data_IF_398549903349
#
_entry.id   IF_398549903349
#
_cell.length_a   1.000
_cell.length_b   1.000
_cell.length_c   1.000
_cell.angle_alpha   90.00
_cell.angle_beta   90.00
_cell.angle_gamma   90.00
#
_symmetry.space_group_name_H-M   'P 1'
#
loop_
_entity.id
_entity.type
_entity.pdbx_description
1 polymer ?
#
# COMPACT_ATOMS: atom_id res chain seq x y z
N UNK A 1 24.68 4.25 14.87
CA UNK A 1 24.06 5.41 15.06
C UNK A 1 23.25 5.82 13.42
N UNK A 2 24.27 5.74 12.20
CA UNK A 2 24.59 6.47 10.74
C UNK A 2 23.04 5.40 10.18
N UNK A 3 23.27 3.93 10.39
CA UNK A 3 22.19 2.77 10.10
C UNK A 3 21.02 3.01 10.05
N UNK A 4 20.33 3.42 12.06
CA UNK A 4 19.05 2.85 12.35
C UNK A 4 18.51 4.44 11.23
N UNK A 5 19.20 5.75 11.27
CA UNK A 5 18.67 6.95 10.76
C UNK A 5 18.63 6.51 9.26
N UNK A 6 18.98 6.43 8.57
CA UNK A 6 19.32 5.38 7.09
C UNK A 6 17.88 4.63 6.77
N UNK A 7 17.51 3.67 7.95
CA UNK A 7 16.65 2.67 8.19
C UNK A 7 15.22 3.31 8.16
N UNK A 8 15.20 4.26 9.20
CA UNK A 8 13.88 5.44 9.40
C UNK A 8 13.60 6.34 7.83
N UNK A 9 14.37 6.88 7.37
CA UNK A 9 14.27 7.59 6.69
C UNK A 9 14.06 7.13 5.50
N UNK A 10 14.16 5.70 4.81
CA UNK A 10 13.54 5.03 4.06
C UNK A 10 12.30 4.07 4.11
N UNK A 11 12.24 4.34 5.58
CA UNK A 11 10.19 3.61 5.61
C UNK A 11 9.88 5.04 5.26
N UNK A 12 10.12 6.13 5.63
CA UNK A 12 9.61 7.25 5.78
C UNK A 12 9.23 7.92 3.81
N UNK A 13 9.89 7.59 3.55
CA UNK A 13 10.01 8.17 1.90
C UNK A 13 9.40 6.75 1.47
N UNK A 14 9.39 5.29 1.95
CA UNK A 14 8.72 4.69 1.43
C UNK A 14 7.06 4.58 1.43
N UNK A 15 6.66 5.29 2.81
CA UNK A 15 5.42 5.47 2.58
C UNK A 15 4.93 6.79 2.36
N UNK A 16 5.89 7.68 2.23
CA UNK A 16 5.30 8.89 1.53
C UNK A 16 5.09 8.61 -0.30
N UNK A 17 5.77 7.80 -0.81
CA UNK A 17 6.20 6.89 -1.98
C UNK A 17 4.65 6.26 -2.21
N UNK A 18 4.31 5.70 -1.50
CA UNK A 18 3.03 4.66 -1.22
C UNK A 18 1.63 5.70 -1.84
N UNK A 19 2.07 6.83 -0.73
CA UNK A 19 0.46 7.56 -0.85
C UNK A 19 0.40 8.31 -1.77
N UNK A 20 1.75 9.05 -2.82
CA UNK A 20 1.54 9.32 -3.61
C UNK A 20 1.64 8.85 -4.83
N UNK A 21 1.81 7.94 -4.81
CA UNK A 21 2.02 7.05 -5.65
C UNK A 21 0.20 6.43 -6.26
N UNK A 22 -0.44 6.41 -4.69
CA UNK A 22 -1.84 6.13 -5.12
C UNK A 22 -2.33 7.24 -5.85
N UNK A 23 -2.31 8.47 -5.06
CA UNK A 23 -2.92 9.71 -5.49
C UNK A 23 -2.46 9.63 -7.21
N UNK A 24 -1.17 9.35 -7.80
CA UNK A 24 -1.17 9.51 -9.08
C UNK A 24 -1.53 8.43 -10.18
N UNK A 25 -1.98 7.37 -9.29
CA UNK A 25 -2.68 6.24 -9.96
C UNK A 25 -4.48 6.26 -9.83
N UNK A 26 -4.71 6.82 -9.12
CA UNK A 26 -5.97 7.63 -9.23
C UNK A 26 -6.03 8.39 -9.97
N UNK A 27 -5.39 9.66 -10.04
CA UNK A 27 -5.41 10.43 -11.23
C UNK A 27 -5.56 10.32 -12.50
N UNK A 28 -4.29 8.95 -12.60
CA UNK A 28 -4.26 8.30 -14.32
C UNK A 28 -5.33 7.51 -14.55
N UNK A 29 -6.46 6.96 -13.61
CA UNK A 29 -7.74 6.16 -14.10
C UNK A 29 -8.23 7.13 -14.44
N UNK A 30 -8.72 8.43 -13.55
CA UNK A 30 -9.61 9.01 -13.60
C UNK A 30 -9.58 9.79 -14.88
N UNK A 31 -8.54 10.51 -15.36
CA UNK A 31 -8.15 11.33 -16.53
C UNK A 31 -7.69 10.93 -17.62
N UNK A 32 -7.39 9.56 -17.62
CA UNK A 32 -6.51 8.44 -18.98
C UNK A 32 -7.84 7.14 -18.96
N UNK A 33 -9.16 7.13 -19.13
CA UNK A 33 -9.76 5.94 -18.75
C UNK A 33 -9.56 4.66 -19.62
N UNK A 34 -8.95 4.89 -20.66
CA UNK A 34 -8.06 3.79 -21.57
C UNK A 34 -7.30 3.20 -20.99
N UNK A 35 -6.86 3.91 -19.81
CA UNK A 35 -5.71 2.62 -19.09
C UNK A 35 -6.26 1.63 -17.92
N UNK A 36 -7.17 1.91 -17.97
CA UNK A 36 -8.11 0.82 -17.02
C UNK A 36 -7.80 -0.95 -17.79
N UNK A 37 -8.04 -0.62 -19.02
CA UNK A 37 -7.92 -1.73 -19.65
C UNK A 37 -6.83 -2.26 -19.62
N UNK A 38 -5.39 -2.04 -19.41
CA UNK A 38 -4.48 -2.58 -18.59
C UNK A 38 -4.73 -3.54 -17.64
N UNK A 39 -5.82 -3.34 -16.55
CA UNK A 39 -6.19 -3.47 -15.02
C UNK A 39 -7.42 -4.24 -15.22
N UNK A 40 -7.85 -4.33 -16.37
CA UNK A 40 -8.99 -5.26 -16.37
C UNK A 40 -8.85 -6.69 -16.86
N UNK A 41 -9.67 -7.50 -16.78
CA UNK A 41 -10.10 -8.82 -17.90
C UNK A 41 -11.44 -8.59 -18.69
N UNK A 42 -11.51 -9.69 -19.89
CA UNK A 42 -12.71 -10.04 -20.11
C UNK A 42 -14.43 -10.31 -19.28
N UNK A 43 -13.91 -10.65 -18.70
CA UNK A 43 -14.75 -10.97 -16.90
C UNK A 43 -14.81 -10.41 -16.16
N UNK A 44 -13.82 -9.05 -15.95
CA UNK A 44 -13.57 -8.33 -14.69
C UNK A 44 -14.53 -6.96 -15.14
N UNK A 45 -15.31 -7.05 -14.64
CA UNK A 45 -16.11 -5.71 -14.69
C UNK A 45 -15.07 -4.31 -13.78
N UNK A 46 -15.79 -3.05 -14.89
CA UNK A 46 -14.90 -1.60 -15.03
C UNK A 46 -15.45 -1.59 -13.37
N UNK A 47 -16.43 -1.74 -13.42
CA UNK A 47 -17.15 -1.10 -11.42
C UNK A 47 -16.27 -1.71 -10.53
N UNK A 48 -15.86 -2.65 -10.26
CA UNK A 48 -14.97 -3.89 -9.59
C UNK A 48 -13.70 -2.88 -9.18
N UNK A 49 -13.02 -2.57 -10.65
CA UNK A 49 -11.48 -1.88 -10.42
C UNK A 49 -11.89 -0.05 -9.68
N UNK A 50 -13.48 0.31 -10.26
CA UNK A 50 -13.39 1.95 -9.18
C UNK A 50 -13.82 1.53 -7.99
N UNK A 51 -14.26 0.20 -7.35
CA UNK A 51 -14.84 -0.17 -5.97
C UNK A 51 -13.77 0.10 -5.25
N UNK A 52 -12.61 -0.25 -5.66
CA UNK A 52 -11.14 0.30 -4.90
C UNK A 52 -11.06 1.75 -4.10
N UNK A 53 -11.74 2.62 -4.85
CA UNK A 53 -11.72 4.32 -4.47
C UNK A 53 -11.75 4.40 -3.16
N UNK A 54 -12.41 3.76 -2.17
CA UNK A 54 -12.44 4.20 -0.89
C UNK A 54 -11.73 3.30 0.12
N UNK A 55 -11.47 1.90 -0.53
CA UNK A 55 -10.18 1.53 0.66
C UNK A 55 -9.09 2.38 0.25
N UNK A 56 -8.66 2.92 -1.03
CA UNK A 56 -7.41 3.53 -1.63
C UNK A 56 -7.28 4.56 -1.09
N UNK A 57 -8.11 5.65 -0.98
CA UNK A 57 -8.28 6.92 -0.05
C UNK A 57 -8.39 6.48 1.15
N UNK A 58 -9.03 6.12 1.75
CA UNK A 58 -9.31 5.93 2.93
C UNK A 58 -8.21 5.31 4.01
N UNK A 59 -7.78 4.19 3.13
CA UNK A 59 -6.91 3.28 4.10
C UNK A 59 -5.40 3.61 3.25
N UNK A 60 -5.18 3.18 2.13
CA UNK A 60 -3.53 3.14 1.10
C UNK A 60 -3.34 4.69 1.55
N UNK A 61 -3.81 5.45 0.90
CA UNK A 61 -3.41 6.93 0.32
C UNK A 61 -3.29 7.93 2.38
N UNK A 62 -4.89 7.80 2.58
CA UNK A 62 -4.64 8.40 4.46
C UNK A 62 -3.41 7.52 4.78
N UNK A 63 -3.43 6.74 5.22
CA UNK A 63 -3.12 5.39 6.20
C UNK A 63 -1.35 5.58 5.53
N UNK A 64 -1.29 5.83 4.85
CA UNK A 64 0.49 5.72 4.31
C UNK A 64 0.88 7.10 4.59
N UNK A 65 0.19 8.17 4.41
CA UNK A 65 0.43 9.80 4.66
C UNK A 65 0.45 10.28 6.01
N UNK A 66 -0.16 9.07 6.78
CA UNK A 66 -0.17 9.84 8.42
C UNK A 66 0.78 8.88 8.70
N UNK A 67 0.79 7.65 8.83
CA UNK A 67 2.27 6.77 9.08
C UNK A 67 3.42 7.35 8.76
N UNK A 68 3.71 7.74 7.54
CA UNK A 68 4.99 8.83 7.34
C UNK A 68 4.87 9.87 8.24
N UNK A 69 3.90 10.71 8.32
CA UNK A 69 3.78 11.72 9.19
C UNK A 69 4.20 11.34 10.76
N UNK A 70 3.52 10.53 11.62
CA UNK A 70 3.49 9.92 12.65
C UNK A 70 4.88 9.21 13.09
N UNK A 71 5.22 8.39 11.93
CA UNK A 71 6.73 8.05 12.16
C UNK A 71 7.96 9.02 11.91
N UNK A 72 7.91 9.73 11.31
CA UNK A 72 8.82 11.27 11.23
C UNK A 72 8.77 12.03 12.46
N UNK A 73 7.59 12.49 13.15
CA UNK A 73 7.63 12.73 14.47
C UNK A 73 8.13 11.86 15.56
N UNK A 74 8.52 10.54 15.06
CA UNK A 74 8.16 9.68 16.53
C UNK A 74 7.51 9.35 17.57
N UNK A 75 6.06 9.45 17.00
CA UNK A 75 4.79 9.50 17.61
C UNK A 75 4.57 7.99 18.15
N UNK A 76 4.28 8.07 18.96
CA UNK A 76 4.31 6.08 19.48
C UNK A 76 2.49 5.28 18.53
N UNK A 77 1.43 6.36 18.66
CA UNK A 77 0.73 6.10 17.63
C UNK A 77 0.53 5.80 16.75
N UNK A 78 2.03 6.38 15.82
CA UNK A 78 2.67 6.06 14.38
C UNK A 78 2.54 3.98 13.75
N UNK A 79 3.00 3.55 15.16
CA UNK A 79 2.87 1.79 14.71
C UNK A 79 1.92 1.47 14.68
N UNK A 80 0.55 1.04 15.09
CA UNK A 80 -0.65 0.94 15.40
C UNK A 80 -0.97 1.21 14.02
N UNK A 81 -1.00 2.71 13.69
CA UNK A 81 -1.07 2.90 12.40
C UNK A 81 -0.32 2.08 10.91
N UNK A 82 0.55 1.60 11.06
CA UNK A 82 1.14 1.03 10.18
C UNK A 82 0.72 -0.57 10.09
N UNK A 83 0.77 -1.13 11.29
CA UNK A 83 0.19 -2.41 11.17
C UNK A 83 -1.39 -2.47 11.04
N UNK A 84 -2.12 -1.54 10.87
CA UNK A 84 -3.57 -1.22 10.54
C UNK A 84 -3.40 -1.04 8.79
N UNK A 85 -2.55 -0.17 8.14
CA UNK A 85 -2.30 -0.09 6.60
C UNK A 85 -1.64 -1.82 6.20
N UNK A 86 -0.54 -1.99 6.70
CA UNK A 86 0.10 -3.42 6.54
C UNK A 86 -0.90 -4.56 6.51
N UNK A 87 -2.49 -4.55 7.42
CA UNK A 87 -3.62 -5.15 7.69
C UNK A 87 -4.01 -4.90 6.02
N UNK A 88 -4.55 -3.75 5.84
CA UNK A 88 -5.02 -3.43 4.57
C UNK A 88 -4.47 -3.28 3.41
N UNK A 89 -3.39 -3.43 3.28
CA UNK A 89 -2.61 -3.43 2.00
C UNK A 89 -2.40 -5.14 1.42
N UNK A 90 -2.30 -5.92 3.03
CA UNK A 90 -2.64 -7.20 2.71
C UNK A 90 -3.59 -7.65 2.22
N UNK A 91 -4.88 -7.19 2.90
CA UNK A 91 -6.29 -7.65 2.28
C UNK A 91 -6.57 -7.53 1.18
N UNK A 92 -6.34 -5.75 0.51
CA UNK A 92 -6.58 -5.85 -0.93
C UNK A 92 -5.63 -6.91 -1.98
N UNK A 93 -4.33 -6.74 -1.57
CA UNK A 93 -3.39 -7.67 -2.52
C UNK A 93 -3.91 -9.29 -2.43
N UNK A 94 -4.07 -9.77 -1.31
CA UNK A 94 -5.34 -11.11 -1.21
C UNK A 94 -6.14 -11.30 -2.53
N UNK A 95 -6.78 -9.97 -2.14
CA UNK A 95 -8.49 -9.81 -2.81
C UNK A 95 -7.70 -9.71 -4.54
N UNK A 96 -6.87 -9.21 -4.71
CA UNK A 96 -6.29 -8.70 -6.26
C UNK A 96 -5.75 -10.15 -7.00
N UNK A 97 -5.19 -11.09 -5.98
CA UNK A 97 -4.94 -12.58 -5.96
C UNK A 97 -5.63 -13.37 -6.43
N UNK A 98 -6.50 -13.29 -5.34
CA UNK A 98 -7.97 -14.29 -5.63
C UNK A 98 -9.07 -13.81 -6.81
N UNK A 99 -9.17 -12.00 -7.61
CA UNK A 99 -9.61 -11.87 -8.71
C UNK A 99 -9.06 -12.17 -9.65
N UNK A 100 -7.73 -12.18 -9.81
CA UNK A 100 -6.71 -12.42 -11.02
C UNK A 100 -7.02 -14.06 -11.72
N UNK A 101 -6.60 -14.57 -9.83
CA UNK A 101 -6.86 -16.51 -10.48
C UNK A 101 -8.35 -16.44 -11.06
N UNK A 102 -9.86 -16.19 -10.49
CA UNK A 102 -11.18 -16.15 -10.57
C UNK A 102 -11.04 -15.84 -12.71
N UNK A 103 -10.63 -14.46 -12.72
CA UNK A 103 -10.96 -13.81 -14.18
C UNK A 103 -10.08 -13.79 -15.24
N UNK A 104 -8.48 -14.41 -14.89
CA UNK A 104 -7.58 -14.91 -15.72
C UNK A 104 -7.05 -13.26 -16.41
N UNK A 105 -6.90 -12.39 -15.34
CA UNK A 105 -6.33 -11.04 -16.33
C UNK A 105 -6.45 -10.28 -14.76
N UNK A 106 -6.32 -8.99 -14.84
CA UNK A 106 -6.15 -8.28 -13.89
C UNK A 106 -4.63 -7.93 -13.09
N UNK A 107 -3.52 -8.99 -13.86
CA UNK A 107 -1.96 -9.21 -13.24
C UNK A 107 -1.55 -7.92 -12.56
N UNK A 108 -1.53 -6.87 -13.90
CA UNK A 108 -0.87 -5.52 -13.53
C UNK A 108 -1.06 -5.19 -12.00
N UNK A 109 -1.90 -5.25 -11.52
CA UNK A 109 -2.58 -4.76 -10.70
C UNK A 109 -2.21 -5.26 -9.43
N UNK A 110 -2.21 -6.78 -9.68
CA UNK A 110 -1.79 -7.78 -8.65
C UNK A 110 -0.77 -7.33 -8.11
N UNK A 111 0.28 -7.76 -9.17
CA UNK A 111 2.01 -7.88 -9.42
C UNK A 111 1.95 -6.37 -7.97
N UNK A 112 1.34 -5.62 -8.72
CA UNK A 112 1.57 -4.31 -7.85
C UNK A 112 1.28 -3.91 -6.87
N UNK A 113 0.25 -4.62 -6.12
CA UNK A 113 0.00 -5.07 -4.89
C UNK A 113 0.73 -5.92 -4.26
N UNK A 114 0.89 -7.20 -4.78
CA UNK A 114 1.77 -8.12 -3.74
C UNK A 114 3.14 -7.17 -3.65
N UNK A 115 3.92 -6.49 -4.49
CA UNK A 115 5.02 -5.60 -4.16
C UNK A 115 4.93 -4.38 -2.61
N UNK A 116 3.80 -3.94 -2.65
CA UNK A 116 3.43 -3.31 -1.97
C UNK A 116 3.19 -4.01 -0.77
N UNK A 117 2.33 -5.04 -0.71
CA UNK A 117 2.79 -6.18 1.05
C UNK A 117 3.91 -6.26 1.19
N UNK A 118 4.93 -7.15 0.38
CA UNK A 118 5.76 -7.51 0.79
C UNK A 118 6.55 -6.75 1.52
N UNK A 119 6.95 -4.85 0.57
CA UNK A 119 7.37 -3.64 1.59
C UNK A 119 7.00 -3.96 2.79
N UNK A 120 5.47 -3.41 3.03
CA UNK A 120 5.00 -3.23 4.20
C UNK A 120 5.40 -4.33 5.34
N UNK A 121 5.22 -5.51 4.89
CA UNK A 121 5.62 -7.16 5.75
C UNK A 121 6.65 -6.77 6.15
N UNK A 122 7.92 -6.42 5.25
CA UNK A 122 9.41 -6.05 5.88
C UNK A 122 9.60 -5.27 6.78
N UNK A 123 8.66 -3.85 6.33
CA UNK A 123 8.62 -2.59 7.37
C UNK A 123 7.88 -3.38 8.50
N UNK A 124 7.06 -3.67 8.84
CA UNK A 124 6.62 -4.36 10.10
C UNK A 124 7.10 -5.43 11.01
N UNK A 125 7.53 -6.25 10.02
CA UNK A 125 8.68 -7.00 10.89
C UNK A 125 10.10 -6.77 11.23
N UNK A 126 10.31 -5.46 10.95
CA UNK A 126 11.63 -4.92 11.30
C UNK A 126 11.64 -3.64 12.08
N UNK A 127 10.41 -3.30 12.35
CA UNK A 127 9.92 -2.31 13.32
C UNK A 127 9.16 -3.31 14.73
N UNK A 128 8.85 -4.52 14.51
CA UNK A 128 8.70 -5.22 16.06
C UNK A 128 9.87 -5.87 15.96
N UNK A 129 10.71 -6.24 15.10
CA UNK A 129 12.28 -6.55 15.91
C UNK A 129 12.80 -5.39 16.64
N UNK A 130 12.64 -4.47 16.07
CA UNK A 130 13.35 -3.13 17.06
C UNK A 130 13.03 -2.90 18.44
N UNK A 131 11.60 -3.63 18.54
CA UNK A 131 11.04 -3.21 19.62
C UNK A 131 11.11 -4.24 20.69
N UNK A 132 11.78 -5.40 20.83
CA UNK A 132 12.12 -6.41 21.48
C UNK A 132 13.38 -6.10 21.89
N UNK A 133 14.53 -5.46 21.38
CA UNK A 133 16.01 -5.38 21.85
C UNK A 133 16.09 -3.78 22.64
N UNK A 134 15.14 -3.39 22.79
CA UNK A 134 14.42 -2.16 23.98
C UNK A 134 13.60 -2.25 25.42
N UNK A 135 13.44 -3.98 25.29
CA UNK A 135 13.27 -4.51 26.86
C UNK A 135 14.13 -5.11 27.54
#
# INVERSE_FOLDING_TARGET
MKLIRNLKNGIIFYLLAQGVGGILWWYLLIQMPESRAFFLSDTLSERVLISFWLPDFSIFIVGSLVAAYGFSRTRVWSLPVIYFLTGGISYASLYCVALSLSTHGGWPGTLIMLCCMSAMLRISFVLTSGQHIDV
#
